data_IF_424025209490
#
_entry.id   IF_424025209490
#
_cell.length_a   1.000
_cell.length_b   1.000
_cell.length_c   1.000
_cell.angle_alpha   90.00
_cell.angle_beta   90.00
_cell.angle_gamma   90.00
#
_symmetry.space_group_name_H-M   'P 1'
#
loop_
_entity.id
_entity.type
_entity.pdbx_description
1 polymer ?
#
# COMPACT_ATOMS: atom_id res chain seq x y z
N UNK A 1 -8.45 -1.26 -5.96
CA UNK A 1 -8.24 0.23 -5.89
C UNK A 1 -9.32 0.22 -4.73
N UNK A 2 -9.08 1.27 -4.33
CA UNK A 2 -10.28 1.09 -2.90
C UNK A 2 -11.64 2.16 -3.27
N UNK A 3 -12.84 1.44 -2.97
CA UNK A 3 -14.18 1.94 -3.56
C UNK A 3 -14.15 3.33 -3.26
N UNK A 4 -14.07 3.94 -2.00
CA UNK A 4 -13.65 5.51 -2.00
C UNK A 4 -12.63 6.45 -2.92
N UNK A 5 -13.32 7.40 -3.71
CA UNK A 5 -12.62 8.16 -4.34
C UNK A 5 -11.41 8.66 -3.33
N UNK A 6 -11.78 9.39 -2.50
CA UNK A 6 -10.61 10.06 -1.68
C UNK A 6 -9.47 8.72 -1.67
N UNK A 7 -9.81 7.68 -0.88
CA UNK A 7 -8.67 6.80 -0.78
C UNK A 7 -8.08 6.23 -2.06
N UNK A 8 -8.53 6.08 -3.22
CA UNK A 8 -8.12 5.49 -4.01
C UNK A 8 -7.18 6.43 -4.58
N UNK A 9 -7.25 7.81 -4.38
CA UNK A 9 -6.69 8.38 -5.65
C UNK A 9 -5.08 8.95 -4.38
N UNK A 10 -5.20 8.73 -2.76
CA UNK A 10 -4.06 8.43 -2.06
C UNK A 10 -3.28 7.13 -1.97
N UNK A 11 -3.59 6.25 -2.85
CA UNK A 11 -3.46 5.07 -2.86
C UNK A 11 -2.61 4.89 -4.28
N UNK A 12 -2.74 5.94 -4.99
CA UNK A 12 -2.01 6.44 -6.38
C UNK A 12 -0.84 7.17 -6.03
N UNK A 13 -1.17 8.22 -4.98
CA UNK A 13 -0.39 9.28 -4.71
C UNK A 13 0.83 8.75 -3.94
N UNK A 14 0.23 8.08 -2.64
CA UNK A 14 1.83 7.05 -1.91
C UNK A 14 2.46 6.20 -2.97
N UNK A 15 1.80 5.54 -3.84
CA UNK A 15 2.54 4.89 -4.67
C UNK A 15 3.68 5.45 -5.29
N UNK A 16 3.23 6.61 -6.42
CA UNK A 16 4.40 7.36 -7.11
C UNK A 16 5.82 7.50 -5.88
N UNK A 17 4.96 8.51 -5.06
CA UNK A 17 6.15 9.12 -4.10
C UNK A 17 6.94 7.85 -3.28
N UNK A 18 6.30 6.80 -3.35
CA UNK A 18 7.02 5.34 -2.42
C UNK A 18 8.28 5.19 -3.72
N UNK A 19 7.74 5.30 -4.92
CA UNK A 19 8.83 5.18 -6.22
C UNK A 19 9.64 6.16 -6.60
N UNK A 20 9.48 7.40 -6.36
CA UNK A 20 10.24 8.30 -6.32
C UNK A 20 11.00 8.33 -5.39
N UNK A 21 11.47 7.45 -4.44
CA UNK A 21 12.08 7.32 -3.25
C UNK A 21 13.92 6.87 -3.75
N UNK A 22 13.61 6.40 -5.04
CA UNK A 22 15.16 5.41 -5.54
C UNK A 22 15.50 4.34 -4.89
N UNK A 23 14.76 3.88 -4.05
CA UNK A 23 15.14 2.66 -2.60
C UNK A 23 15.24 1.46 -3.81
N UNK A 24 14.14 1.25 -4.88
CA UNK A 24 14.19 0.72 -5.49
C UNK A 24 13.95 -1.06 -5.21
N UNK A 25 14.05 -2.20 -6.06
CA UNK A 25 13.73 -3.72 -5.79
C UNK A 25 14.83 -4.28 -4.89
N UNK A 26 14.55 -4.69 -3.39
CA UNK A 26 15.21 -5.34 -2.55
C UNK A 26 16.26 -4.07 -1.61
N UNK A 27 15.96 -2.89 -2.03
CA UNK A 27 16.62 -1.90 -1.59
C UNK A 27 17.84 -1.41 -2.27
N UNK A 28 18.18 -1.84 -3.65
CA UNK A 28 19.32 -1.80 -3.89
C UNK A 28 19.19 -0.96 -5.34
N UNK A 29 18.80 0.10 -5.24
CA UNK A 29 18.58 1.10 -6.05
C UNK A 29 17.73 1.02 -7.20
N UNK A 30 17.17 2.29 -7.54
CA UNK A 30 16.00 1.57 -8.93
C UNK A 30 15.16 2.89 -8.98
N UNK A 31 13.82 2.31 -9.82
CA UNK A 31 12.78 3.35 -10.09
C UNK A 31 11.63 2.55 -9.70
N UNK A 32 11.30 1.12 -8.91
CA UNK A 32 10.19 0.59 -8.80
C UNK A 32 10.62 -0.15 -7.19
N UNK A 33 10.25 0.97 -6.29
CA UNK A 33 10.07 -0.05 -5.06
C UNK A 33 8.85 -0.93 -4.35
N UNK A 34 7.76 -0.39 -4.75
CA UNK A 34 6.56 -0.98 -4.67
C UNK A 34 5.92 -1.05 -6.19
N UNK A 35 5.12 -1.98 -5.75
CA UNK A 35 4.25 -2.34 -7.24
C UNK A 35 2.66 -2.08 -7.20
N UNK A 36 2.18 -1.63 -5.71
CA UNK A 36 1.07 -1.32 -5.25
C UNK A 36 0.43 -0.97 -3.95
N UNK A 37 -0.08 0.18 -3.25
CA UNK A 37 -0.59 0.24 -2.31
C UNK A 37 -2.05 0.06 -2.09
N UNK A 38 -2.06 -0.38 -1.45
CA UNK A 38 -4.00 -0.52 -0.47
C UNK A 38 -3.94 -0.04 0.77
N UNK A 39 -5.03 0.59 0.82
CA UNK A 39 -5.72 1.53 2.09
C UNK A 39 -6.77 0.68 2.30
N UNK A 40 -7.12 0.64 3.57
CA UNK A 40 -8.24 0.24 4.58
C UNK A 40 -8.37 1.17 5.56
N UNK A 41 -9.49 1.50 5.73
CA UNK A 41 -9.89 2.47 7.05
C UNK A 41 -11.35 2.11 7.31
N UNK A 42 -11.00 2.24 8.66
CA UNK A 42 -12.02 2.03 9.60
C UNK A 42 -12.40 3.42 10.76
N UNK A 43 -13.40 3.16 11.00
CA UNK A 43 -13.87 4.52 11.99
C UNK A 43 -12.69 4.10 13.68
N UNK A 44 -12.47 5.60 14.29
CA UNK A 44 -11.50 5.31 15.39
C UNK A 44 -12.28 6.46 16.66
N UNK A 45 -11.46 6.71 17.81
CA UNK A 45 -11.79 7.67 18.49
C UNK A 45 -11.22 9.15 18.05
N UNK A 46 -11.99 9.99 18.04
CA UNK A 46 -11.32 11.47 17.92
C UNK A 46 -10.04 11.93 18.55
N UNK A 47 -9.73 11.51 19.74
CA UNK A 47 -8.69 11.88 20.27
C UNK A 47 -7.01 10.49 20.06
N UNK A 48 -7.57 9.35 19.46
CA UNK A 48 -6.42 9.02 18.71
C UNK A 48 -6.89 7.94 17.00
N UNK A 49 -5.81 8.57 16.51
CA UNK A 49 -5.73 7.61 14.80
C UNK A 49 -4.68 6.49 14.96
N UNK A 50 -5.28 4.92 15.28
CA UNK A 50 -4.71 3.91 14.28
C UNK A 50 -4.20 3.58 12.94
N UNK A 51 -2.34 3.76 13.11
CA UNK A 51 -2.25 3.42 11.69
C UNK A 51 -1.04 2.37 11.90
N UNK A 52 -1.17 1.27 10.59
CA UNK A 52 -0.43 0.29 10.65
C UNK A 52 -0.17 0.72 9.20
N UNK A 53 1.22 -0.20 8.91
CA UNK A 53 1.45 -0.14 7.32
C UNK A 53 2.07 -1.56 7.33
N UNK A 54 1.79 -2.21 6.37
CA UNK A 54 2.54 -3.95 6.28
C UNK A 54 3.11 -3.89 5.01
N UNK A 55 3.32 -4.80 4.74
CA UNK A 55 4.05 -4.99 3.46
C UNK A 55 3.96 -6.55 3.36
N UNK A 56 3.64 -6.66 1.78
CA UNK A 56 3.86 -7.61 1.05
C UNK A 56 5.11 -7.95 0.03
N UNK A 57 5.22 -8.77 0.39
CA UNK A 57 6.97 -9.23 -0.09
C UNK A 57 7.11 -10.26 -1.68
N UNK A 58 8.22 -10.02 -1.99
CA UNK A 58 8.33 -10.88 -4.09
C UNK A 58 7.18 -12.40 -3.67
N UNK A 59 7.22 -13.06 -2.35
CA UNK A 59 6.54 -14.64 -2.34
C UNK A 59 4.92 -14.19 -2.04
N UNK A 60 4.32 -13.08 -2.87
CA UNK A 60 3.09 -12.84 -2.79
C UNK A 60 2.37 -14.42 -3.54
N UNK A 61 1.82 -14.59 -2.20
CA UNK A 61 0.65 -16.40 -2.25
C UNK A 61 -0.38 -16.33 -1.88
N UNK A 62 -1.42 -16.24 -2.80
CA UNK A 62 -2.77 -15.58 -2.24
C UNK A 62 -4.07 -17.31 -3.09
N UNK A 63 -4.61 -17.41 -2.57
CA UNK A 63 -5.92 -18.35 -3.31
C UNK A 63 -6.95 -18.45 -2.61
N UNK A 64 -8.11 -18.33 -3.76
CA UNK A 64 -9.28 -18.23 -3.00
C UNK A 64 -9.90 -19.53 -3.73
N UNK A 65 -10.85 -20.15 -2.69
CA UNK A 65 -11.69 -21.03 -3.01
C UNK A 65 -12.89 -21.02 -2.84
N UNK A 66 -13.98 -21.06 -3.82
CA UNK A 66 -15.29 -21.04 -3.23
C UNK A 66 -15.49 -22.21 -3.08
N UNK A 67 -16.65 -22.77 -1.98
CA UNK A 67 -17.39 -23.90 -1.67
C UNK A 67 -18.87 -24.42 -2.59
#
# INVERSE_FOLDING_TARGET
RNPDPNYAKLELELLEEINMLGVGPQGLGGRVTALDVRIENAPCHIGALPVAVNLDCHAHRVKTIEL
#
